data_IF_842981422265
#
_entry.id   IF_842981422265
#
_cell.length_a   1.000
_cell.length_b   1.000
_cell.length_c   1.000
_cell.angle_alpha   90.00
_cell.angle_beta   90.00
_cell.angle_gamma   90.00
#
_symmetry.space_group_name_H-M   'P 1'
#
loop_
_entity.id
_entity.type
_entity.pdbx_description
1 polymer ?
#
# COMPACT_ATOMS: atom_id res chain seq x y z
N UNK A 1 20.01 -31.99 34.68
CA UNK A 1 21.31 -32.01 33.69
C UNK A 1 20.13 -31.01 32.44
N UNK A 2 20.57 -30.17 32.12
CA UNK A 2 20.20 -29.09 31.16
C UNK A 2 18.54 -28.41 30.99
N UNK A 3 18.54 -27.25 30.62
CA UNK A 3 18.54 -25.81 31.62
C UNK A 3 17.45 -25.29 31.19
N UNK A 4 16.80 -24.04 32.69
CA UNK A 4 16.18 -22.97 32.25
C UNK A 4 16.00 -22.33 31.48
N UNK A 5 14.45 -22.49 30.24
CA UNK A 5 14.13 -21.50 29.58
C UNK A 5 13.83 -20.32 30.58
N UNK A 6 14.60 -18.93 30.42
CA UNK A 6 14.58 -17.91 30.88
C UNK A 6 13.42 -17.17 29.73
N UNK A 7 12.24 -17.10 31.04
CA UNK A 7 11.07 -16.49 30.35
C UNK A 7 11.22 -14.88 29.89
N UNK A 8 11.12 -14.52 28.75
CA UNK A 8 10.80 -13.25 27.82
C UNK A 8 11.08 -12.23 28.85
N UNK A 9 11.82 -11.82 29.05
CA UNK A 9 12.13 -10.36 29.29
C UNK A 9 11.88 -9.26 28.37
N UNK A 10 10.21 -9.29 28.06
CA UNK A 10 9.86 -8.10 27.38
C UNK A 10 10.09 -6.79 28.66
N UNK A 11 10.91 -5.81 27.94
CA UNK A 11 11.58 -4.73 28.55
C UNK A 11 10.70 -4.01 28.89
N UNK A 12 10.28 -3.77 30.32
CA UNK A 12 9.69 -2.14 31.02
C UNK A 12 9.84 -1.21 30.12
N UNK A 13 8.57 -0.37 30.25
CA UNK A 13 8.48 0.70 29.48
C UNK A 13 9.70 1.74 28.88
N UNK A 14 10.63 1.89 30.33
CA UNK A 14 11.68 2.11 30.49
C UNK A 14 12.89 2.36 29.44
N UNK A 15 13.15 1.12 28.56
CA UNK A 15 14.47 0.16 27.88
C UNK A 15 13.72 0.07 26.70
N UNK A 16 13.17 0.58 26.19
CA UNK A 16 12.91 0.34 24.56
C UNK A 16 13.64 1.68 23.64
N UNK A 17 13.11 1.48 22.33
CA UNK A 17 13.97 2.12 21.46
C UNK A 17 12.92 3.38 21.47
N UNK A 18 12.05 3.71 21.82
CA UNK A 18 11.12 5.02 22.33
C UNK A 18 12.34 5.71 22.87
N UNK A 19 12.49 5.17 24.02
CA UNK A 19 13.33 5.54 25.38
C UNK A 19 14.75 6.20 24.60
N UNK A 20 15.59 5.84 23.63
CA UNK A 20 16.73 6.07 22.72
C UNK A 20 16.26 7.35 22.34
N UNK A 21 14.97 7.46 21.61
CA UNK A 21 14.57 8.56 20.38
C UNK A 21 14.67 9.81 21.85
N UNK A 22 13.78 9.49 22.65
CA UNK A 22 13.26 10.61 23.53
C UNK A 22 15.39 11.37 24.14
N UNK A 23 16.32 10.41 24.54
CA UNK A 23 17.30 10.68 24.86
C UNK A 23 18.03 11.31 23.48
N UNK A 24 18.01 11.22 22.54
CA UNK A 24 18.53 11.30 21.67
C UNK A 24 17.93 13.06 20.76
N UNK A 25 16.45 13.18 21.05
CA UNK A 25 15.93 14.57 21.04
C UNK A 25 16.60 15.05 21.85
N UNK A 26 16.12 14.81 23.23
CA UNK A 26 16.91 16.27 24.18
C UNK A 26 18.30 16.25 24.33
N UNK A 27 19.05 15.37 23.50
CA UNK A 27 20.10 16.06 23.16
C UNK A 27 20.63 16.88 21.64
N UNK A 28 19.61 16.85 20.79
CA UNK A 28 19.33 17.44 19.71
C UNK A 28 20.02 16.74 18.60
N UNK A 29 20.14 15.53 18.70
CA UNK A 29 20.34 14.59 17.94
C UNK A 29 20.29 13.77 16.67
N UNK A 30 19.83 14.21 15.91
CA UNK A 30 19.33 13.41 14.93
C UNK A 30 19.91 12.00 14.04
N UNK A 31 21.09 12.08 14.56
CA UNK A 31 22.01 11.12 14.20
C UNK A 31 22.03 9.83 15.07
N UNK A 32 21.85 10.40 16.27
CA UNK A 32 21.19 9.41 17.75
C UNK A 32 19.79 8.87 17.18
N UNK A 33 18.92 9.43 16.65
CA UNK A 33 17.88 8.94 16.79
C UNK A 33 17.55 8.01 15.22
N UNK A 34 18.50 8.23 14.39
CA UNK A 34 18.74 6.97 13.44
C UNK A 34 19.64 5.95 14.18
N UNK A 35 20.50 5.99 15.31
CA UNK A 35 21.33 4.43 15.79
C UNK A 35 20.23 3.98 16.49
N UNK A 36 19.13 4.35 17.23
CA UNK A 36 17.48 4.28 18.33
C UNK A 36 16.91 3.04 17.42
N UNK A 37 16.84 3.52 16.17
CA UNK A 37 15.78 3.38 15.02
C UNK A 37 16.53 2.10 14.30
N UNK A 38 17.55 2.34 14.16
CA UNK A 38 18.20 1.53 13.05
C UNK A 38 18.12 -0.36 13.63
N UNK A 39 17.31 -0.99 12.43
CA UNK A 39 16.54 -2.59 12.78
C UNK A 39 15.93 -2.69 13.48
N UNK A 40 14.95 -1.39 13.79
CA UNK A 40 13.54 -1.27 14.61
C UNK A 40 12.56 -1.56 13.38
N UNK A 41 12.76 -0.48 12.33
CA UNK A 41 11.58 -0.45 11.79
C UNK A 41 12.09 -0.94 10.53
N UNK A 42 12.79 -1.92 10.51
CA UNK A 42 13.31 -3.48 9.75
C UNK A 42 12.58 -4.62 10.53
N UNK A 43 12.25 -5.47 8.98
CA UNK A 43 11.84 -6.06 9.75
C UNK A 43 12.00 -7.50 8.48
N UNK A 44 12.80 -7.01 7.32
CA UNK A 44 12.47 -8.21 6.35
C UNK A 44 11.16 -8.31 5.14
N UNK A 45 10.00 -8.03 5.94
CA UNK A 45 8.42 -8.50 4.97
C UNK A 45 7.84 -7.25 5.10
N UNK A 46 7.34 -7.31 3.66
CA UNK A 46 6.61 -5.97 3.23
C UNK A 46 5.45 -5.74 4.66
N UNK A 47 5.19 -4.50 5.24
CA UNK A 47 4.04 -4.31 5.99
C UNK A 47 4.97 -3.70 7.56
N UNK A 48 5.72 -2.62 7.53
CA UNK A 48 6.67 -2.29 8.63
C UNK A 48 5.53 -2.03 10.03
N UNK A 49 6.37 -2.21 11.69
CA UNK A 49 5.88 -1.91 12.37
C UNK A 49 4.99 -0.55 12.65
N UNK A 50 3.67 -0.78 11.93
CA UNK A 50 3.16 0.48 11.48
C UNK A 50 2.91 2.06 13.16
N UNK A 51 2.08 0.49 14.31
CA UNK A 51 2.24 1.45 15.33
C UNK A 51 3.43 2.22 15.77
N UNK A 52 5.02 1.76 15.78
CA UNK A 52 6.23 1.91 16.10
C UNK A 52 6.67 3.38 15.37
N UNK A 53 6.33 3.32 14.00
CA UNK A 53 6.36 4.63 12.98
C UNK A 53 5.54 6.23 13.70
N UNK A 54 4.13 5.36 13.75
CA UNK A 54 3.36 6.23 14.46
C UNK A 54 3.77 7.11 15.16
N UNK A 55 3.83 6.34 16.58
CA UNK A 55 4.36 6.73 18.07
C UNK A 55 5.69 7.50 18.03
N UNK A 56 6.51 7.37 16.58
CA UNK A 56 8.06 7.96 16.75
C UNK A 56 7.67 9.10 16.07
N UNK A 57 6.74 9.27 14.66
CA UNK A 57 6.17 10.29 14.20
C UNK A 57 5.67 11.25 14.49
N UNK A 58 4.42 10.98 15.87
CA UNK A 58 3.89 11.73 16.61
C UNK A 58 4.77 12.24 17.75
N UNK A 59 5.90 12.09 18.44
CA UNK A 59 6.92 12.15 19.21
C UNK A 59 7.77 12.89 19.07
N UNK A 60 8.34 13.10 17.86
CA UNK A 60 9.06 13.66 17.14
C UNK A 60 8.24 15.24 16.77
N UNK A 61 7.34 15.06 15.77
CA UNK A 61 6.98 16.20 15.41
C UNK A 61 6.07 17.10 16.90
N UNK A 62 5.80 16.69 18.03
CA UNK A 62 4.90 17.13 19.07
C UNK A 62 6.91 17.69 19.75
N UNK A 63 7.68 16.80 19.88
CA UNK A 63 8.95 17.68 20.80
C UNK A 63 9.96 18.97 19.96
N UNK A 64 9.17 19.38 18.13
CA UNK A 64 10.27 20.15 17.30
C UNK A 64 8.97 20.94 17.07
N UNK A 65 7.60 20.94 17.32
CA UNK A 65 6.70 21.69 16.70
C UNK A 65 6.81 23.27 17.25
N UNK A 66 7.42 23.68 18.21
CA UNK A 66 7.85 24.79 18.96
C UNK A 66 8.82 25.54 18.49
N UNK A 67 10.02 24.97 17.29
CA UNK A 67 11.09 25.43 17.06
C UNK A 67 11.23 25.25 15.85
N UNK A 68 10.46 25.86 14.96
CA UNK A 68 10.52 25.55 13.40
C UNK A 68 11.83 25.40 12.33
N UNK A 69 12.86 26.58 13.18
CA UNK A 69 14.15 26.80 12.16
C UNK A 69 15.35 24.73 12.48
N UNK A 70 15.01 24.60 13.89
CA UNK A 70 15.05 23.32 14.54
C UNK A 70 14.53 21.84 13.80
N UNK A 71 13.46 21.90 13.39
CA UNK A 71 12.44 20.96 12.52
C UNK A 71 13.36 21.11 11.21
N UNK A 72 13.72 22.31 10.50
CA UNK A 72 14.12 21.99 9.03
C UNK A 72 15.34 21.37 9.13
N UNK A 73 16.32 22.21 10.15
CA UNK A 73 17.63 21.35 10.16
C UNK A 73 17.62 19.70 10.27
N UNK A 74 16.61 19.44 11.57
CA UNK A 74 16.16 17.72 11.39
C UNK A 74 15.88 17.13 10.21
N UNK A 75 15.21 17.35 9.29
CA UNK A 75 14.74 17.24 8.01
C UNK A 75 15.47 17.06 7.29
N UNK A 76 16.53 17.93 6.97
CA UNK A 76 17.72 18.19 6.14
C UNK A 76 18.53 16.75 6.56
N UNK A 77 18.78 17.01 7.86
CA UNK A 77 20.07 16.19 7.87
C UNK A 77 19.41 14.22 7.54
N UNK A 78 18.24 14.16 8.30
CA UNK A 78 17.84 13.07 8.50
C UNK A 78 16.92 12.55 6.63
N UNK A 79 16.64 13.69 6.03
CA UNK A 79 16.11 12.79 4.58
C UNK A 79 17.90 13.12 3.17
N UNK A 80 18.72 13.56 3.82
CA UNK A 80 20.07 13.37 3.29
C UNK A 80 20.78 11.78 4.34
N UNK A 81 20.40 11.35 5.21
CA UNK A 81 21.19 10.60 6.04
C UNK A 81 21.70 9.50 4.95
N UNK A 82 22.33 8.58 5.35
CA UNK A 82 22.84 7.16 4.22
C UNK A 82 22.45 6.23 5.11
N UNK A 83 21.77 6.09 5.84
CA UNK A 83 20.82 5.13 6.49
C UNK A 83 19.37 5.23 6.08
N UNK A 84 18.78 4.17 5.51
CA UNK A 84 17.36 3.99 5.20
C UNK A 84 16.38 4.53 6.16
N UNK A 85 16.50 4.46 7.22
CA UNK A 85 15.82 4.74 8.66
C UNK A 85 15.58 5.86 9.16
N UNK A 86 16.98 6.47 8.02
CA UNK A 86 17.12 7.88 8.57
C UNK A 86 15.80 8.81 7.78
N UNK A 87 16.00 8.77 6.22
CA UNK A 87 15.06 8.51 5.08
C UNK A 87 13.79 8.59 5.45
N UNK A 88 13.58 7.51 5.93
CA UNK A 88 12.01 6.99 6.44
C UNK A 88 11.81 7.92 7.56
N UNK A 89 12.21 8.38 8.44
CA UNK A 89 11.96 9.70 10.30
C UNK A 89 11.93 10.79 9.29
N UNK A 90 12.58 11.24 8.41
CA UNK A 90 12.48 12.04 7.49
C UNK A 90 10.42 12.34 6.94
N UNK A 91 10.13 11.00 6.54
CA UNK A 91 8.89 11.01 5.87
C UNK A 91 7.59 11.25 6.90
N UNK A 92 8.47 11.03 8.22
CA UNK A 92 7.19 11.15 9.37
C UNK A 92 7.33 12.35 9.89
N UNK A 93 8.38 13.44 9.61
CA UNK A 93 8.75 14.62 10.23
C UNK A 93 8.13 15.71 9.62
N UNK A 94 7.89 15.48 7.85
CA UNK A 94 7.66 16.38 6.98
C UNK A 94 6.02 16.19 6.73
N UNK A 95 5.25 15.59 6.74
CA UNK A 95 3.84 15.35 7.02
C UNK A 95 3.56 16.39 7.94
N UNK A 96 3.86 16.51 9.39
CA UNK A 96 4.11 17.72 10.32
C UNK A 96 4.04 19.09 9.88
N UNK A 97 5.39 19.24 8.95
CA UNK A 97 5.83 20.24 8.94
C UNK A 97 4.90 20.78 7.05
N UNK A 98 4.10 20.03 6.76
CA UNK A 98 3.63 20.80 5.81
C UNK A 98 2.73 21.94 5.45
N UNK A 99 2.13 22.33 6.78
CA UNK A 99 1.75 23.35 6.72
C UNK A 99 2.13 24.52 6.51
N UNK A 100 3.61 24.92 7.00
CA UNK A 100 4.18 25.49 6.76
C UNK A 100 4.88 25.55 5.80
N UNK A 101 5.73 24.80 5.29
CA UNK A 101 6.52 24.65 3.57
C UNK A 101 5.68 23.63 2.50
N UNK A 102 4.44 23.35 2.41
CA UNK A 102 3.87 22.58 1.44
C UNK A 102 4.18 22.67 0.16
N UNK A 103 5.50 23.34 -0.48
CA UNK A 103 6.08 23.06 -1.35
C UNK A 103 7.23 22.57 -1.42
N UNK A 104 8.02 22.69 -0.37
CA UNK A 104 9.16 21.85 0.17
C UNK A 104 9.54 20.97 0.08
N UNK A 105 8.15 20.74 1.82
CA UNK A 105 7.35 18.74 2.04
C UNK A 105 7.64 18.06 0.78
N UNK A 106 7.08 18.65 -0.28
CA UNK A 106 6.26 17.88 -1.75
C UNK A 106 7.61 17.77 -2.44
N UNK A 107 8.45 18.33 -2.34
CA UNK A 107 9.64 18.36 -3.21
C UNK A 107 10.76 17.27 -2.64
N UNK A 108 10.78 17.06 -1.40
CA UNK A 108 11.56 16.37 -0.25
C UNK A 108 11.03 14.80 -0.71
N UNK A 109 9.22 14.66 -0.33
CA UNK A 109 8.89 14.00 -0.57
C UNK A 109 8.77 13.07 -2.46
N UNK A 110 8.73 13.84 -3.06
CA UNK A 110 9.38 13.06 -4.40
C UNK A 110 10.54 12.64 -5.01
N UNK A 111 11.47 12.90 -4.23
CA UNK A 111 13.02 13.16 -3.78
C UNK A 111 13.14 11.32 -3.31
N UNK A 112 12.34 11.64 -1.91
CA UNK A 112 12.41 9.91 -1.16
C UNK A 112 11.54 9.32 -1.78
N UNK A 113 10.78 9.17 -2.84
CA UNK A 113 9.53 8.50 -3.76
C UNK A 113 10.75 8.08 -4.82
N UNK A 114 11.98 8.52 -5.23
CA UNK A 114 12.98 8.00 -5.93
C UNK A 114 14.04 7.49 -5.20
N UNK A 115 13.89 7.23 -3.92
CA UNK A 115 14.93 6.61 -3.20
C UNK A 115 15.28 5.27 -3.61
N UNK A 116 16.63 4.77 -3.63
CA UNK A 116 17.30 3.84 -4.13
C UNK A 116 16.76 2.64 -3.07
N UNK A 117 16.52 2.81 -1.84
CA UNK A 117 16.07 1.91 -1.05
C UNK A 117 14.67 1.58 -0.99
N UNK A 118 14.27 0.77 -1.12
CA UNK A 118 12.32 1.00 -1.28
C UNK A 118 11.56 0.57 0.15
N UNK A 119 11.95 0.06 1.06
CA UNK A 119 11.32 0.89 2.37
C UNK A 119 11.19 2.40 2.75
N UNK A 120 12.27 3.20 2.00
CA UNK A 120 11.96 4.87 2.16
C UNK A 120 11.13 5.29 0.75
N UNK A 121 11.06 4.37 -0.22
CA UNK A 121 10.26 4.55 -1.00
C UNK A 121 8.48 4.42 -0.62
N UNK A 122 8.34 3.65 0.56
CA UNK A 122 7.12 3.07 0.65
C UNK A 122 6.78 4.21 2.06
N UNK A 123 7.65 4.59 2.67
CA UNK A 123 7.38 5.65 3.70
C UNK A 123 6.99 7.17 3.11
N UNK A 124 7.56 7.32 1.74
CA UNK A 124 7.32 8.60 1.00
C UNK A 124 5.84 8.51 0.31
N UNK A 125 5.51 7.01 -0.40
CA UNK A 125 4.14 6.63 -0.55
C UNK A 125 3.35 7.09 0.59
N UNK A 126 3.33 6.64 1.90
CA UNK A 126 2.44 6.70 2.74
C UNK A 126 2.33 8.53 3.44
N UNK A 127 3.69 9.53 3.01
CA UNK A 127 3.61 10.66 3.20
C UNK A 127 2.66 11.37 2.33
N UNK A 128 2.87 10.98 0.85
CA UNK A 128 1.72 11.32 -0.04
C UNK A 128 0.41 11.03 0.07
N UNK A 129 -0.26 10.23 0.37
CA UNK A 129 -1.23 9.78 1.25
C UNK A 129 -1.76 10.33 2.01
N UNK A 130 -1.03 10.37 3.14
CA UNK A 130 -1.24 11.55 4.38
C UNK A 130 -1.53 12.81 4.30
N UNK A 131 -0.54 13.35 3.11
CA UNK A 131 -0.75 14.74 2.46
C UNK A 131 -2.03 14.36 1.75
N UNK A 132 -2.44 13.45 0.78
CA UNK A 132 -3.64 13.72 -0.06
C UNK A 132 -5.13 13.80 1.20
N UNK A 133 -5.01 12.87 1.93
CA UNK A 133 -6.07 12.61 3.06
C UNK A 133 -6.10 13.93 3.79
N UNK A 134 -4.92 14.73 3.99
CA UNK A 134 -5.59 16.14 5.13
C UNK A 134 -5.60 17.39 3.99
N UNK A 135 -5.08 17.18 2.59
CA UNK A 135 -5.06 18.55 1.71
C UNK A 135 -5.60 18.08 -0.01
N UNK A 136 -6.63 17.28 -0.27
CA UNK A 136 -6.75 16.55 -0.94
C UNK A 136 -6.98 17.09 -2.47
N UNK A 137 -7.57 18.43 -2.54
CA UNK A 137 -7.56 19.13 -3.54
C UNK A 137 -6.44 19.78 -3.83
N UNK A 138 -5.46 20.13 -3.10
CA UNK A 138 -3.98 20.97 -3.41
C UNK A 138 -2.77 19.92 -3.87
N UNK A 139 -3.46 17.96 -3.32
CA UNK A 139 -2.17 17.40 -3.53
C UNK A 139 -2.61 16.71 -4.56
N UNK A 140 -3.87 16.16 -4.99
CA UNK A 140 -4.42 15.43 -6.43
C UNK A 140 -3.97 16.02 -7.56
N UNK A 141 -3.82 17.19 -7.76
CA UNK A 141 -3.06 17.58 -9.00
C UNK A 141 -1.28 17.48 -9.23
N UNK A 142 -0.85 17.25 -7.85
CA UNK A 142 0.92 16.86 -8.19
C UNK A 142 0.51 15.05 -8.33
N UNK A 143 0.13 14.58 -7.86
CA UNK A 143 -0.36 13.09 -8.18
C UNK A 143 -0.67 12.93 -9.13
N UNK A 144 -1.61 13.72 -10.28
CA UNK A 144 -2.01 13.73 -11.59
C UNK A 144 -0.49 13.21 -12.51
N UNK A 145 0.60 14.61 -11.93
CA UNK A 145 1.72 14.58 -13.29
C UNK A 145 2.59 13.32 -12.65
N UNK A 146 2.70 12.80 -11.21
CA UNK A 146 3.43 11.84 -10.79
C UNK A 146 3.24 10.32 -11.69
N UNK A 147 1.60 10.22 -11.81
CA UNK A 147 1.32 9.01 -12.43
C UNK A 147 1.32 8.97 -13.80
N UNK A 148 1.75 10.30 -14.48
CA UNK A 148 2.41 10.05 -15.92
C UNK A 148 3.64 10.57 -16.07
N UNK A 149 4.28 10.66 -14.81
CA UNK A 149 6.21 10.23 -14.98
C UNK A 149 6.49 8.55 -15.49
N UNK A 150 7.99 9.38 -16.24
CA UNK A 150 8.40 8.28 -16.58
C UNK A 150 9.47 6.96 -15.59
N UNK A 151 9.36 7.27 -14.81
CA UNK A 151 9.59 7.02 -13.48
C UNK A 151 8.55 5.96 -12.98
N UNK A 152 8.34 4.65 -12.55
CA UNK A 152 7.83 3.65 -12.16
C UNK A 152 7.45 4.09 -10.67
N UNK A 153 8.66 4.37 -9.42
CA UNK A 153 9.02 4.49 -8.67
C UNK A 153 7.56 5.97 -7.95
N UNK A 154 7.60 6.97 -9.05
CA UNK A 154 6.46 7.95 -8.62
C UNK A 154 5.38 7.39 -9.36
N UNK A 155 5.11 6.89 -10.26
CA UNK A 155 3.66 6.07 -10.39
C UNK A 155 3.47 5.17 -9.53
N UNK A 156 4.09 3.94 -8.94
CA UNK A 156 4.02 3.68 -7.53
C UNK A 156 3.69 4.71 -6.56
N UNK A 157 4.01 5.76 -6.04
CA UNK A 157 3.79 6.51 -5.05
C UNK A 157 2.43 7.09 -5.46
N UNK A 158 1.78 7.10 -6.34
CA UNK A 158 0.62 7.58 -6.44
C UNK A 158 -0.12 6.59 -6.10
N UNK A 159 -0.42 5.37 -6.52
CA UNK A 159 -0.66 3.92 -6.10
C UNK A 159 -1.08 3.81 -4.60
N UNK A 160 0.32 3.69 -4.27
CA UNK A 160 0.48 4.07 -2.46
C UNK A 160 -0.38 5.65 -1.66
N UNK A 161 -0.20 6.18 -2.47
CA UNK A 161 -0.92 7.75 -1.84
C UNK A 161 -2.14 7.18 -1.59
N UNK A 162 -2.73 6.86 -3.04
CA UNK A 162 -4.10 6.66 -2.96
C UNK A 162 -4.62 5.37 -2.23
N UNK A 163 -3.84 4.38 -1.49
CA UNK A 163 -4.37 3.22 -0.39
C UNK A 163 -4.17 3.72 0.70
N UNK A 164 -3.18 4.73 1.15
CA UNK A 164 -3.48 5.60 2.63
C UNK A 164 -4.59 6.77 2.60
N UNK A 165 -4.65 7.29 1.23
CA UNK A 165 -5.87 8.40 1.58
C UNK A 165 -7.51 7.69 1.49
N UNK A 166 -7.47 6.09 1.30
CA UNK A 166 -8.59 5.60 0.94
C UNK A 166 -9.12 5.63 2.64
N UNK A 167 -10.05 6.44 3.03
CA UNK A 167 -10.69 6.85 3.87
C UNK A 167 -11.85 6.48 4.47
N UNK A 168 -12.57 5.59 5.60
CA UNK A 168 -14.01 5.24 5.50
C UNK A 168 -14.80 6.44 5.78
N UNK A 169 -14.22 7.28 6.73
CA UNK A 169 -14.84 8.55 7.01
C UNK A 169 -15.24 9.66 5.38
N UNK A 170 -14.32 9.15 4.88
CA UNK A 170 -14.51 10.32 2.98
C UNK A 170 -14.71 9.04 2.24
N UNK A 171 -15.83 8.78 2.30
CA UNK A 171 -16.16 7.26 0.72
C UNK A 171 -16.42 8.12 -0.38
N UNK A 172 -17.01 9.26 -0.64
CA UNK A 172 -17.11 10.47 -1.29
C UNK A 172 -16.32 10.64 -2.20
N UNK A 173 -14.75 9.84 -1.51
CA UNK A 173 -13.55 10.44 -2.35
C UNK A 173 -13.80 9.48 -3.38
N UNK A 174 -13.67 8.44 -3.25
CA UNK A 174 -13.54 7.33 -4.19
C UNK A 174 -13.19 7.22 -5.49
N UNK A 175 -14.37 7.63 -6.08
CA UNK A 175 -14.25 8.41 -7.35
C UNK A 175 -13.14 8.72 -8.11
N UNK A 176 -12.95 10.18 -7.25
CA UNK A 176 -11.95 10.93 -7.24
C UNK A 176 -10.61 9.79 -7.37
N UNK A 177 -10.58 9.40 -6.69
CA UNK A 177 -9.36 8.25 -6.27
C UNK A 177 -9.27 7.29 -7.26
N UNK A 178 -10.39 6.57 -7.46
CA UNK A 178 -10.25 5.49 -8.84
C UNK A 178 -10.17 6.37 -10.18
N UNK A 179 -10.30 7.85 -10.00
CA UNK A 179 -9.78 8.30 -11.27
C UNK A 179 -8.43 8.48 -11.57
N UNK A 180 -7.45 8.51 -10.45
CA UNK A 180 -6.58 8.92 -10.40
C UNK A 180 -5.61 7.98 -10.83
N UNK A 181 -6.07 6.23 -10.34
CA UNK A 181 -5.33 5.26 -10.58
C UNK A 181 -5.95 4.63 -12.54
N UNK A 182 -6.75 5.16 -12.86
CA UNK A 182 -7.24 4.17 -14.20
C UNK A 182 -6.72 4.39 -14.93
N UNK A 183 -5.66 5.54 -15.32
CA UNK A 183 -4.18 5.52 -16.15
C UNK A 183 -3.24 4.27 -15.95
N UNK A 184 -3.17 4.20 -14.72
CA UNK A 184 -1.82 2.88 -14.13
C UNK A 184 -2.60 1.31 -14.01
N UNK A 185 -4.23 1.57 -14.92
CA UNK A 185 -4.40 0.21 -15.10
C UNK A 185 -3.65 -0.57 -15.89
N UNK A 186 -2.86 0.11 -16.95
CA UNK A 186 -2.12 -0.13 -18.20
C UNK A 186 -0.78 0.05 -18.24
N UNK A 187 -0.04 0.58 -16.89
CA UNK A 187 1.10 0.26 -16.02
C UNK A 187 1.55 -1.05 -16.29
N UNK A 188 2.85 -0.59 -17.51
CA UNK A 188 3.59 -1.93 -18.13
C UNK A 188 4.89 -2.68 -16.85
N UNK A 189 4.81 -1.94 -15.72
CA UNK A 189 5.63 -2.20 -14.51
C UNK A 189 5.08 -3.09 -13.55
N UNK A 190 5.59 -4.33 -13.79
CA UNK A 190 5.05 -5.16 -12.18
C UNK A 190 5.19 -4.79 -11.14
N UNK A 191 5.99 -3.59 -10.86
CA UNK A 191 6.43 -3.14 -9.19
C UNK A 191 5.27 -1.86 -9.08
N UNK A 192 4.52 -1.59 -10.08
CA UNK A 192 3.19 -0.41 -9.99
C UNK A 192 2.37 -1.50 -9.80
N UNK A 193 1.70 -2.39 -10.70
CA UNK A 193 0.75 -3.70 -10.79
C UNK A 193 0.69 -4.22 -9.77
N UNK A 194 1.89 -4.96 -9.01
CA UNK A 194 1.69 -5.52 -7.99
C UNK A 194 0.56 -4.65 -6.85
N UNK A 195 1.07 -3.37 -6.69
CA UNK A 195 0.79 -2.62 -5.46
C UNK A 195 -1.06 -2.13 -6.09
N UNK A 196 -1.07 -2.05 -7.20
CA UNK A 196 -2.55 -1.46 -7.64
C UNK A 196 -3.81 -2.39 -7.40
N UNK A 197 -4.06 -3.73 -8.45
CA UNK A 197 -5.33 -4.66 -8.35
C UNK A 197 -5.13 -5.31 -6.83
N UNK A 198 -4.44 -5.76 -6.27
CA UNK A 198 -4.77 -6.41 -5.14
C UNK A 198 -4.70 -5.47 -4.15
N UNK A 199 -3.56 -5.02 -3.73
CA UNK A 199 -3.36 -4.01 -2.30
C UNK A 199 -4.87 -2.98 -2.62
N UNK A 200 -4.54 -1.69 -3.56
CA UNK A 200 -5.32 -0.26 -3.64
C UNK A 200 -6.44 -0.24 -3.90
N UNK A 201 -6.88 -1.18 -4.98
CA UNK A 201 -8.16 -1.47 -5.48
C UNK A 201 -8.47 -2.48 -4.44
N UNK A 202 -8.05 -3.64 -4.24
CA UNK A 202 -8.63 -5.06 -3.42
C UNK A 202 -8.73 -4.68 -2.03
N UNK A 203 -7.72 -4.34 -1.51
CA UNK A 203 -7.89 -4.28 0.64
C UNK A 203 -8.14 -2.89 0.66
N UNK A 204 -8.04 -1.80 0.12
CA UNK A 204 -8.44 -0.58 0.64
C UNK A 204 -9.05 0.41 -0.25
N UNK A 205 -9.63 0.30 -1.39
CA UNK A 205 -10.82 1.39 -2.27
C UNK A 205 -12.17 0.32 -1.91
N UNK A 206 -12.05 -1.45 -1.82
CA UNK A 206 -13.15 -2.52 -2.00
C UNK A 206 -13.92 -2.20 -0.40
N UNK A 207 -12.67 -1.89 1.17
CA UNK A 207 -13.06 -1.68 2.09
C UNK A 207 -13.74 -0.27 2.12
N UNK A 208 -13.51 0.72 1.71
CA UNK A 208 -13.97 1.95 1.89
C UNK A 208 -15.51 2.48 1.20
N UNK A 209 -15.76 1.93 0.17
CA UNK A 209 -16.46 1.81 -0.86
C UNK A 209 -17.00 0.93 -1.55
N UNK A 210 -17.60 -0.58 -1.29
CA UNK A 210 -17.55 -1.47 -2.33
C UNK A 210 -18.12 -1.05 -3.47
N UNK A 211 -19.41 -0.39 -3.16
CA UNK A 211 -20.57 -0.21 -4.19
C UNK A 211 -19.78 0.55 -5.72
N UNK A 212 -18.59 1.43 -4.94
CA UNK A 212 -18.61 2.66 -6.54
C UNK A 212 -17.21 1.79 -7.01
N UNK A 213 -16.77 0.98 -6.05
CA UNK A 213 -15.39 0.20 -6.75
C UNK A 213 -15.63 -0.68 -7.30
N UNK A 214 -16.53 -1.56 -7.28
CA UNK A 214 -17.19 -2.75 -7.87
C UNK A 214 -18.17 -1.87 -9.15
N UNK A 215 -18.43 -1.12 -9.20
CA UNK A 215 -19.00 -0.31 -10.02
C UNK A 215 -18.00 -0.25 -11.33
N UNK A 216 -17.14 0.69 -10.91
CA UNK A 216 -15.54 0.40 -11.74
C UNK A 216 -14.64 -0.74 -12.32
N UNK A 217 -14.88 -1.67 -11.55
CA UNK A 217 -14.25 -3.06 -11.69
C UNK A 217 -15.28 -3.85 -13.00
N UNK A 218 -16.74 -3.60 -12.65
CA UNK A 218 -17.44 -4.16 -13.63
C UNK A 218 -17.10 -3.79 -14.95
N UNK A 219 -16.82 -2.04 -14.84
CA UNK A 219 -16.54 -1.53 -16.08
C UNK A 219 -15.40 -1.53 -17.04
N UNK A 220 -14.45 -1.64 -15.83
CA UNK A 220 -12.70 -2.51 -16.64
C UNK A 220 -12.79 -3.67 -16.55
N UNK A 221 -13.64 -4.46 -16.12
CA UNK A 221 -13.44 -5.69 -16.51
C UNK A 221 -13.87 -5.58 -18.46
N UNK A 222 -14.16 -4.89 -18.90
CA UNK A 222 -14.63 -4.98 -20.58
C UNK A 222 -14.09 -4.56 -21.45
N UNK A 223 -13.12 -3.47 -20.56
CA UNK A 223 -11.27 -3.45 -21.01
C UNK A 223 -11.12 -4.25 -22.29
N UNK A 224 -10.25 -3.65 -23.53
CA UNK A 224 -9.45 -4.75 -24.49
C UNK A 224 -7.90 -4.71 -24.24
N UNK A 225 -7.71 -4.08 -23.02
CA UNK A 225 -6.47 -4.39 -22.25
C UNK A 225 -6.07 -5.50 -21.46
N UNK A 226 -5.56 -6.44 -21.88
CA UNK A 226 -5.18 -7.55 -20.63
C UNK A 226 -4.61 -7.24 -19.39
N UNK A 227 -4.00 -5.75 -19.64
CA UNK A 227 -3.47 -5.69 -17.96
C UNK A 227 -4.31 -4.96 -17.15
N UNK A 228 -5.31 -4.29 -17.77
CA UNK A 228 -6.79 -3.80 -17.28
C UNK A 228 -7.45 -4.90 -16.22
N UNK A 229 -7.29 -6.04 -17.38
CA UNK A 229 -8.55 -6.98 -17.12
C UNK A 229 -7.63 -7.34 -15.94
N UNK A 230 -6.21 -8.18 -16.19
CA UNK A 230 -5.48 -8.26 -14.67
C UNK A 230 -5.70 -8.02 -13.72
N UNK A 231 -5.89 -6.46 -13.85
CA UNK A 231 -5.96 -5.37 -12.25
C UNK A 231 -7.02 -6.10 -11.73
N UNK A 232 -8.45 -5.85 -12.38
CA UNK A 232 -9.39 -6.72 -12.32
C UNK A 232 -9.80 -7.29 -11.48
N UNK A 233 -8.94 -8.59 -12.09
CA UNK A 233 -8.93 -9.57 -11.58
C UNK A 233 -8.59 -9.82 -10.19
N UNK A 234 -6.86 -9.48 -10.72
CA UNK A 234 -6.19 -9.31 -8.93
C UNK A 234 -7.10 -8.45 -8.05
N UNK A 235 -7.74 -7.51 -8.37
CA UNK A 235 -8.46 -7.14 -6.97
C UNK A 235 -8.81 -8.15 -5.99
N UNK A 236 -9.86 -9.41 -6.66
CA UNK A 236 -10.36 -9.86 -5.90
C UNK A 236 -9.68 -11.20 -5.62
N UNK A 237 -8.54 -11.14 -5.50
CA UNK A 237 -7.05 -12.18 -4.89
C UNK A 237 -6.57 -11.47 -3.34
N UNK A 238 -7.13 -10.34 -2.99
CA UNK A 238 -6.78 -9.54 -1.61
C UNK A 238 -7.45 -9.99 -0.54
N UNK A 239 -7.32 -10.12 0.49
CA UNK A 239 -7.86 -10.38 1.52
C UNK A 239 -9.24 -9.63 1.74
N UNK A 240 -9.37 -8.55 1.61
CA UNK A 240 -10.54 -7.89 1.35
C UNK A 240 -11.87 -7.71 0.36
N UNK A 241 -11.07 -8.05 -1.46
CA UNK A 241 -11.44 -8.04 -2.44
C UNK A 241 -12.31 -9.77 -2.26
N UNK A 242 -12.03 -10.69 -1.66
CA UNK A 242 -12.27 -12.29 -1.66
C UNK A 242 -13.74 -12.27 -0.80
N UNK A 243 -13.92 -11.22 0.04
CA UNK A 243 -15.50 -11.03 0.72
C UNK A 243 -16.25 -11.06 0.11
N UNK A 244 -15.74 -10.14 -1.03
CA UNK A 244 -17.03 -9.52 -2.77
C UNK A 244 -17.32 -10.53 -3.83
N UNK A 245 -17.31 -11.78 -3.15
CA UNK A 245 -17.64 -12.74 -3.85
C UNK A 245 -19.07 -12.97 -4.86
N UNK A 246 -20.21 -12.68 -4.33
CA UNK A 246 -21.34 -12.69 -4.72
C UNK A 246 -20.78 -11.94 -5.80
N UNK A 247 -20.59 -10.58 -6.10
CA UNK A 247 -20.63 -9.36 -6.67
C UNK A 247 -19.17 -9.76 -8.32
N UNK A 248 -17.94 -10.36 -7.89
CA UNK A 248 -17.17 -10.74 -8.32
C UNK A 248 -17.33 -11.87 -9.31
N UNK A 249 -18.05 -12.40 -9.25
CA UNK A 249 -18.32 -13.49 -9.68
C UNK A 249 -18.79 -13.69 -11.05
N UNK A 250 -19.83 -13.05 -11.10
CA UNK A 250 -20.00 -12.41 -13.02
C UNK A 250 -19.14 -11.56 -13.49
N UNK A 251 -18.03 -10.80 -13.00
CA UNK A 251 -16.97 -10.20 -13.27
C UNK A 251 -15.98 -11.36 -13.66
N UNK A 252 -15.89 -12.37 -13.11
CA UNK A 252 -14.56 -13.23 -12.68
C UNK A 252 -15.25 -14.28 -13.76
N UNK A 253 -16.59 -14.39 -14.27
CA UNK A 253 -17.00 -15.74 -15.25
C UNK A 253 -17.00 -14.78 -16.43
N UNK A 254 -16.75 -13.44 -16.80
CA UNK A 254 -16.43 -12.61 -18.09
C UNK A 254 -14.89 -12.55 -18.22
N UNK A 255 -14.42 -12.57 -17.60
CA UNK A 255 -12.75 -12.65 -17.48
C UNK A 255 -12.53 -14.22 -17.54
N UNK A 256 -12.63 -15.01 -17.39
CA UNK A 256 -12.38 -16.36 -17.20
C UNK A 256 -12.54 -17.19 -18.84
N UNK A 257 -13.29 -16.00 -19.99
CA UNK A 257 -13.23 -16.81 -21.21
C UNK A 257 -12.21 -16.54 -22.46
N UNK A 258 -11.58 -14.99 -21.75
CA UNK A 258 -10.10 -14.55 -22.43
C UNK A 258 -9.40 -15.65 -22.83
N UNK A 259 -8.45 -15.24 -24.29
CA UNK A 259 -7.17 -16.34 -24.76
C UNK A 259 -6.13 -15.87 -23.30
N UNK A 260 -6.26 -14.83 -23.03
CA UNK A 260 -5.06 -14.32 -22.27
C UNK A 260 -4.55 -15.35 -20.94
N UNK A 261 -3.39 -15.89 -21.23
CA UNK A 261 -2.68 -16.63 -20.19
C UNK A 261 -2.84 -15.71 -18.74
N UNK A 262 -2.33 -14.60 -18.89
CA UNK A 262 -2.04 -13.75 -17.34
C UNK A 262 -3.23 -13.43 -17.02
N UNK A 263 -4.57 -13.36 -17.95
CA UNK A 263 -5.70 -12.85 -16.73
C UNK A 263 -6.53 -14.00 -15.86
N UNK A 264 -6.04 -15.45 -17.19
CA UNK A 264 -6.73 -16.50 -16.59
C UNK A 264 -5.76 -16.72 -15.38
N UNK A 265 -4.67 -16.81 -15.46
CA UNK A 265 -3.94 -17.09 -14.03
C UNK A 265 -4.48 -15.97 -12.90
N UNK A 266 -4.82 -14.73 -12.90
CA UNK A 266 -5.31 -13.59 -12.13
C UNK A 266 -6.67 -14.51 -11.76
N UNK A 267 -7.58 -14.68 -12.58
CA UNK A 267 -9.01 -15.28 -12.22
C UNK A 267 -8.51 -16.63 -11.10
N UNK A 268 -8.18 -17.22 -11.63
CA UNK A 268 -7.72 -18.53 -10.90
C UNK A 268 -7.18 -17.95 -9.40
N UNK A 269 -6.03 -17.43 -9.56
CA UNK A 269 -5.75 -16.78 -8.03
C UNK A 269 -6.60 -16.05 -7.50
N UNK A 270 -7.82 -15.14 -8.00
CA UNK A 270 -8.55 -14.52 -7.12
C UNK A 270 -9.75 -15.83 -6.75
N UNK A 271 -10.10 -16.65 -7.65
CA UNK A 271 -10.64 -17.50 -7.09
C UNK A 271 -10.50 -18.60 -5.90
N UNK A 272 -9.33 -19.30 -5.96
CA UNK A 272 -8.60 -19.39 -5.31
C UNK A 272 -8.67 -18.48 -3.39
N UNK A 273 -8.91 -17.63 -3.78
CA UNK A 273 -9.09 -16.64 -2.68
C UNK A 273 -10.40 -16.42 -2.04
N UNK A 274 -10.95 -16.60 -2.62
CA UNK A 274 -12.26 -16.54 -2.74
C UNK A 274 -12.93 -17.40 -2.13
N UNK A 275 -12.31 -19.15 -2.39
CA UNK A 275 -12.72 -20.25 -2.29
C UNK A 275 -12.57 -20.19 -0.50
N UNK A 276 -11.81 -19.34 0.22
CA UNK A 276 -11.18 -19.48 1.22
C UNK A 276 -12.78 -19.26 2.57
N UNK A 277 -12.85 -18.80 1.90
CA UNK A 277 -14.78 -18.01 2.44
C UNK A 277 -16.02 -18.83 1.68
N UNK A 278 -16.44 -19.10 0.17
CA UNK A 278 -17.20 -19.09 -0.50
C UNK A 278 -16.83 -20.92 -1.47
N UNK A 279 -16.64 -21.05 -0.31
CA UNK A 279 -15.48 -22.83 -0.73
C UNK A 279 -16.90 -23.66 -1.48
N UNK A 280 -18.17 -23.80 -1.22
CA UNK A 280 -18.96 -24.59 -1.99
C UNK A 280 -19.24 -23.88 -3.67
N UNK A 281 -20.08 -22.38 -3.53
CA UNK A 281 -19.76 -21.71 -4.70
C UNK A 281 -19.22 -21.33 -5.82
N UNK A 282 -17.99 -21.68 -4.77
CA UNK A 282 -16.55 -21.58 -6.04
C UNK A 282 -16.51 -22.69 -6.49
N UNK A 283 -16.59 -23.62 -5.87
CA UNK A 283 -16.33 -24.82 -6.52
C UNK A 283 -17.05 -25.63 -7.26
N UNK A 284 -18.60 -25.08 -6.78
CA UNK A 284 -19.47 -25.24 -8.42
C UNK A 284 -19.52 -24.52 -9.51
N UNK A 285 -19.06 -23.25 -9.17
CA UNK A 285 -18.63 -21.99 -10.82
C UNK A 285 -17.57 -22.67 -11.09
N UNK A 286 -16.54 -23.41 -10.37
CA UNK A 286 -15.02 -24.00 -11.17
C UNK A 286 -15.69 -25.55 -11.79
N UNK A 287 -16.72 -26.07 -11.68
CA UNK A 287 -16.70 -27.31 -11.75
C UNK A 287 -18.03 -27.04 -12.92
N UNK A 288 -18.46 -26.19 -13.23
CA UNK A 288 -19.23 -25.63 -14.51
C UNK A 288 -18.34 -25.39 -15.60
N UNK A 289 -17.33 -24.60 -15.19
CA UNK A 289 -16.39 -23.99 -16.02
C UNK A 289 -15.57 -25.28 -16.40
N UNK A 290 -14.90 -26.18 -15.52
CA UNK A 290 -14.41 -27.24 -16.36
C UNK A 290 -15.32 -27.89 -17.46
N UNK A 291 -16.77 -28.03 -17.66
CA UNK A 291 -17.72 -28.39 -18.47
C UNK A 291 -17.55 -27.48 -19.69
N UNK A 292 -16.93 -26.05 -19.34
CA UNK A 292 -17.40 -25.29 -20.83
C UNK A 292 -15.85 -24.70 -21.37
N UNK A 293 -15.86 -24.57 -22.99
CA UNK A 293 -14.81 -24.71 -23.58
C UNK A 293 -13.88 -23.78 -23.41
N UNK A 294 -14.62 -22.60 -23.26
CA UNK A 294 -14.27 -21.29 -23.33
C UNK A 294 -13.25 -21.31 -21.68
N UNK A 295 -13.82 -21.90 -20.43
CA UNK A 295 -13.23 -21.29 -19.23
C UNK A 295 -12.54 -22.53 -19.03
N UNK A 296 -12.82 -23.93 -18.91
CA UNK A 296 -11.95 -25.05 -18.90
C UNK A 296 -10.35 -24.81 -18.52
N UNK A 297 -9.54 -24.14 -19.41
CA UNK A 297 -8.40 -24.00 -19.07
C UNK A 297 -8.07 -23.13 -17.65
N UNK A 298 -9.34 -21.88 -17.45
CA UNK A 298 -8.91 -21.41 -16.21
C UNK A 298 -9.55 -21.89 -14.86
N UNK A 299 -10.82 -22.77 -15.13
CA UNK A 299 -10.62 -23.66 -13.84
C UNK A 299 -10.21 -24.96 -13.88
N UNK A 300 -9.13 -25.65 -14.60
CA UNK A 300 -7.87 -26.19 -14.53
C UNK A 300 -6.69 -25.60 -13.38
N UNK A 301 -6.63 -24.46 -13.56
CA UNK A 301 -5.49 -23.38 -13.27
C UNK A 301 -6.33 -23.57 -11.59
N UNK A 302 -7.18 -23.17 -11.44
CA UNK A 302 -8.11 -23.11 -9.76
C UNK A 302 -7.60 -24.50 -9.32
N UNK A 303 -7.62 -25.15 -9.66
CA UNK A 303 -7.34 -26.69 -9.19
C UNK A 303 -8.13 -27.29 -8.62
N UNK A 304 -8.55 -28.49 -8.03
CA UNK A 304 -9.19 -29.41 -6.95
C UNK A 304 -9.13 -28.58 -5.48
N UNK A 305 -10.10 -28.70 -4.68
CA UNK A 305 -10.22 -28.33 -3.70
C UNK A 305 -9.28 -29.08 -2.68
N UNK A 306 -8.48 -28.97 -2.19
CA UNK A 306 -7.39 -29.62 -1.17
C UNK A 306 -7.77 -29.88 0.05
N UNK A 307 -8.14 -31.20 -0.03
CA UNK A 307 -8.83 -31.11 1.35
C UNK A 307 -7.99 -31.41 2.23
N UNK A 308 -8.02 -30.93 3.71
CA UNK A 308 -7.03 -30.25 4.78
C UNK A 308 -7.06 -31.59 5.77
#
# INVERSE_FOLDING_TARGET
>A
MNPATQADEIGTVEQGPLSAVLAALARDDPTAVVAALDGQLHHGRPGSPAALRQQVGERLAMALAEQSGRVMRWIDALATSPSPTGRQVACLLLASHYPIDPAGVLRTAEQLAEDPHWEVREAAGGLLGSLLDRDFNRIRPRLEVFRNSKSENLRRAVVLAVKYAARRDHPERVPDLLALLQPLLRDPEAYVRRNLGPYTIGDALLRVDPKETLRSLREWSRDRDQMVRWNVAMAFSSAIGSFHWPAAKSILERLAKGPEPLVRSAVAKAMRRCRQRYTDEVEATRLRWLKDRDRAATAELVGPLKRR
#
